data_IF_804962692351
#
_entry.id   IF_804962692351
#
_cell.length_a   1.000
_cell.length_b   1.000
_cell.length_c   1.000
_cell.angle_alpha   90.00
_cell.angle_beta   90.00
_cell.angle_gamma   90.00
#
_symmetry.space_group_name_H-M   'P 1'
#
loop_
_entity.id
_entity.type
_entity.pdbx_description
1 polymer ?
#
# COMPACT_ATOMS: atom_id res chain seq x y z
N UNK A 1 12.97 -15.77 -6.63
CA UNK A 1 11.61 -16.23 -6.60
C UNK A 1 11.62 -17.28 -7.42
N UNK A 2 12.54 -17.95 -8.19
CA UNK A 2 12.77 -19.01 -9.59
C UNK A 2 13.13 -20.41 -8.50
N UNK A 3 13.78 -20.26 -7.70
CA UNK A 3 13.97 -21.83 -7.49
C UNK A 3 13.57 -22.41 -5.92
N UNK A 4 12.42 -21.07 -5.45
CA UNK A 4 11.96 -21.52 -4.10
C UNK A 4 10.67 -22.59 -4.66
N UNK A 5 10.03 -22.27 -6.00
CA UNK A 5 8.65 -23.79 -5.96
C UNK A 5 8.94 -24.21 -7.12
N UNK A 6 9.78 -24.45 -8.47
CA UNK A 6 9.85 -24.92 -9.29
C UNK A 6 10.79 -25.85 -9.56
N UNK A 7 12.26 -25.02 -9.14
CA UNK A 7 12.89 -25.92 -9.45
C UNK A 7 13.81 -25.37 -10.74
N UNK A 8 13.18 -24.74 -11.14
CA UNK A 8 13.91 -24.01 -12.13
C UNK A 8 14.84 -22.64 -12.67
N UNK A 9 16.15 -23.32 -12.62
CA UNK A 9 17.40 -22.36 -13.02
C UNK A 9 16.75 -21.01 -14.10
N UNK A 10 16.57 -20.12 -14.45
CA UNK A 10 16.21 -19.02 -15.37
C UNK A 10 17.82 -18.24 -16.08
N UNK A 11 18.26 -18.24 -17.14
CA UNK A 11 19.33 -17.58 -18.03
C UNK A 11 18.96 -15.81 -17.73
N UNK A 12 19.99 -15.63 -18.19
CA UNK A 12 20.09 -13.98 -18.08
C UNK A 12 19.01 -13.80 -19.09
N UNK A 13 19.10 -14.62 -20.04
CA UNK A 13 17.96 -13.72 -21.32
C UNK A 13 16.39 -14.46 -21.34
N UNK A 14 15.92 -15.36 -20.92
CA UNK A 14 14.73 -15.91 -19.98
C UNK A 14 14.32 -14.55 -18.79
N UNK A 15 15.46 -14.48 -17.75
CA UNK A 15 15.25 -12.88 -16.85
C UNK A 15 14.49 -12.02 -17.39
N UNK A 16 15.13 -11.81 -18.66
CA UNK A 16 15.02 -10.50 -19.55
C UNK A 16 13.53 -10.49 -20.14
N UNK A 17 13.34 -11.97 -20.99
CA UNK A 17 11.87 -11.85 -21.48
C UNK A 17 10.77 -12.05 -20.53
N UNK A 18 10.94 -12.69 -19.27
CA UNK A 18 9.92 -12.66 -18.70
C UNK A 18 9.76 -11.32 -18.23
N UNK A 19 10.64 -10.38 -17.52
CA UNK A 19 10.74 -8.75 -17.35
C UNK A 19 10.19 -8.60 -18.31
N UNK A 20 10.40 -8.05 -19.39
CA UNK A 20 9.68 -7.45 -20.43
C UNK A 20 8.50 -7.77 -20.33
N UNK A 21 7.64 -9.28 -20.82
CA UNK A 21 6.50 -9.58 -20.33
C UNK A 21 5.77 -9.05 -19.38
N UNK A 22 5.98 -8.71 -17.92
CA UNK A 22 5.50 -8.76 -17.12
C UNK A 22 5.29 -6.72 -16.43
N UNK A 23 6.19 -6.27 -17.50
CA UNK A 23 5.93 -4.79 -17.99
C UNK A 23 4.32 -4.07 -18.61
N UNK A 24 4.83 -5.60 -19.80
CA UNK A 24 3.03 -5.19 -20.27
C UNK A 24 2.08 -5.78 -19.41
N UNK A 25 2.17 -6.10 -18.45
CA UNK A 25 1.28 -6.14 -17.44
C UNK A 25 0.48 -5.18 -16.72
N UNK A 26 1.06 -3.99 -17.06
CA UNK A 26 0.88 -1.95 -16.36
C UNK A 26 -0.07 -1.75 -17.57
N UNK A 27 -1.66 -2.04 -16.67
CA UNK A 27 -2.77 -1.21 -17.25
C UNK A 27 -2.71 0.34 -16.97
N UNK A 28 -4.15 0.88 -17.48
CA UNK A 28 -4.22 2.46 -16.92
C UNK A 28 -4.97 2.28 -15.70
N UNK A 29 -4.17 3.08 -14.74
CA UNK A 29 -5.02 3.07 -13.64
C UNK A 29 -6.06 4.24 -13.81
N UNK A 30 -7.66 4.09 -12.99
CA UNK A 30 -8.32 4.56 -12.94
C UNK A 30 -8.56 5.77 -12.77
N UNK A 31 -8.96 7.08 -12.98
CA UNK A 31 -9.12 8.43 -12.74
C UNK A 31 -9.99 8.04 -11.60
N UNK A 32 -9.26 8.72 -10.36
CA UNK A 32 -10.47 8.92 -9.23
C UNK A 32 -10.50 10.44 -8.68
N UNK A 33 -11.45 10.65 -8.86
CA UNK A 33 -11.98 12.31 -8.83
C UNK A 33 -11.96 12.67 -7.01
N UNK A 34 -11.13 12.94 -6.49
CA UNK A 34 -11.31 14.12 -5.16
C UNK A 34 -12.94 13.91 -4.18
N UNK A 35 -13.28 12.85 -3.27
CA UNK A 35 -13.89 13.05 -2.82
C UNK A 35 -14.11 14.28 -2.18
N UNK A 36 -15.85 15.33 -1.82
CA UNK A 36 -15.64 16.34 -1.04
C UNK A 36 -16.16 15.72 0.09
N UNK A 37 -15.60 15.80 1.43
CA UNK A 37 -15.97 15.23 2.52
C UNK A 37 -17.02 16.32 2.87
N UNK A 38 -17.82 15.54 4.14
CA UNK A 38 -18.94 16.69 4.53
C UNK A 38 -18.18 17.44 5.79
N UNK A 39 -18.61 18.59 6.36
CA UNK A 39 -18.38 19.13 7.42
C UNK A 39 -18.41 18.28 8.79
N UNK A 40 -18.38 18.11 9.63
CA UNK A 40 -18.53 17.53 10.94
C UNK A 40 -19.65 18.59 11.31
N UNK A 41 -20.53 17.54 12.13
CA UNK A 41 -21.03 18.59 12.93
C UNK A 41 -20.99 18.19 14.51
N UNK A 42 -22.03 18.69 15.61
CA UNK A 42 -21.54 18.62 16.63
C UNK A 42 -21.66 17.15 17.18
N UNK A 43 -22.58 16.29 16.50
CA UNK A 43 -22.78 14.59 16.76
C UNK A 43 -21.27 14.12 16.49
N UNK A 44 -20.63 14.62 15.45
CA UNK A 44 -19.52 14.03 14.89
C UNK A 44 -18.69 13.79 16.20
N UNK A 45 -18.18 12.91 16.40
CA UNK A 45 -17.33 11.99 17.62
C UNK A 45 -15.81 12.83 16.90
N UNK A 46 -15.38 13.55 17.72
CA UNK A 46 -13.65 14.00 18.05
C UNK A 46 -13.10 12.78 17.83
N UNK A 47 -11.77 13.24 16.46
CA UNK A 47 -11.16 12.16 16.72
C UNK A 47 -10.23 12.37 17.90
N UNK A 48 -9.80 10.93 18.18
CA UNK A 48 -8.99 10.11 19.12
C UNK A 48 -7.38 10.72 18.97
N UNK A 49 -7.12 11.51 19.95
CA UNK A 49 -5.66 12.20 19.70
C UNK A 49 -4.58 10.83 20.20
N UNK A 50 -3.08 10.92 19.68
CA UNK A 50 -2.74 9.57 19.91
C UNK A 50 -2.22 10.54 21.48
N UNK A 51 -2.51 10.52 22.58
CA UNK A 51 -2.04 11.12 23.92
C UNK A 51 -1.30 10.12 24.78
N UNK A 52 0.08 10.04 24.72
CA UNK A 52 0.73 9.41 26.16
C UNK A 52 -0.01 9.83 27.50
N UNK A 53 -0.25 8.60 27.96
CA UNK A 53 -1.10 9.02 29.43
C UNK A 53 -0.40 9.56 30.27
N UNK A 54 -1.01 10.65 30.73
CA UNK A 54 -0.38 11.36 31.66
C UNK A 54 -0.19 11.17 33.20
N UNK A 55 -0.58 9.92 33.48
CA UNK A 55 -0.28 8.79 34.51
C UNK A 55 1.38 8.73 35.28
N UNK A 56 2.00 9.00 33.98
CA UNK A 56 3.43 8.54 33.97
C UNK A 56 4.35 9.68 34.54
N UNK A 57 3.97 11.01 34.56
CA UNK A 57 4.19 12.01 35.27
C UNK A 57 4.16 12.76 36.72
N UNK A 58 3.23 11.66 37.56
CA UNK A 58 3.90 11.87 39.08
C UNK A 58 4.10 10.65 40.15
N UNK A 59 5.34 11.10 40.43
CA UNK A 59 6.50 10.99 41.55
C UNK A 59 6.32 12.00 41.98
#
# INVERSE_FOLDING_TARGET
MSNSQLGTELSGEEIAAITAFLETLTGEIPEVTYPELPPNTAETPKPETMQRPRSAEAE
#
